data_IF_742849387677
#
_entry.id   IF_742849387677
#
_cell.length_a   1.000
_cell.length_b   1.000
_cell.length_c   1.000
_cell.angle_alpha   90.00
_cell.angle_beta   90.00
_cell.angle_gamma   90.00
#
_symmetry.space_group_name_H-M   'P 1'
#
loop_
_entity.id
_entity.type
_entity.pdbx_description
1 polymer ?
#
# COMPACT_ATOMS: atom_id res chain seq x y z
N UNK A 1 -1.40 10.88 39.52
CA UNK A 1 -2.17 11.30 38.16
C UNK A 1 -1.81 10.21 37.67
N UNK A 2 -2.82 9.90 36.20
CA UNK A 2 -2.88 8.90 35.29
C UNK A 2 -1.57 9.85 34.31
N UNK A 3 -0.15 8.50 34.31
CA UNK A 3 0.32 8.62 33.43
C UNK A 3 0.11 8.76 31.97
N UNK A 4 0.70 9.72 31.03
CA UNK A 4 0.58 10.27 29.45
C UNK A 4 -0.35 8.70 28.98
N UNK A 5 0.76 7.29 29.85
CA UNK A 5 0.63 6.38 28.65
C UNK A 5 -0.30 5.56 28.95
N UNK A 6 -0.92 5.57 30.33
CA UNK A 6 -2.14 5.23 30.78
C UNK A 6 -3.55 6.17 29.75
N UNK A 7 -3.26 7.51 30.02
CA UNK A 7 -4.11 8.34 29.33
C UNK A 7 -4.40 8.09 27.65
N UNK A 8 -2.98 7.28 27.08
CA UNK A 8 -3.16 6.80 25.67
C UNK A 8 -4.06 5.62 25.57
N UNK A 9 -3.77 4.96 26.87
CA UNK A 9 -4.32 3.72 27.04
C UNK A 9 -5.83 3.26 26.71
N UNK A 10 -6.44 4.33 27.68
CA UNK A 10 -7.57 4.60 27.93
C UNK A 10 -8.58 5.62 26.93
N UNK A 11 -7.86 5.80 26.10
CA UNK A 11 -8.56 7.16 25.35
C UNK A 11 -8.35 5.77 23.84
N UNK A 12 -7.85 5.08 24.00
CA UNK A 12 -7.98 3.76 22.69
C UNK A 12 -9.14 3.04 23.48
N UNK A 13 -8.98 2.68 24.23
CA UNK A 13 -9.78 1.50 24.97
C UNK A 13 -11.47 2.27 24.49
N UNK A 14 -11.40 3.41 24.92
CA UNK A 14 -12.76 4.41 24.64
C UNK A 14 -13.43 4.49 22.88
N UNK A 15 -12.32 4.64 22.65
CA UNK A 15 -12.68 4.56 20.88
C UNK A 15 -12.82 3.20 20.44
N UNK A 16 -12.42 1.87 20.68
CA UNK A 16 -12.93 0.93 20.29
C UNK A 16 -14.17 0.56 20.51
N UNK A 17 -14.46 1.44 21.96
CA UNK A 17 -15.87 0.75 22.50
C UNK A 17 -16.88 1.25 20.93
N UNK A 18 -16.81 2.50 20.75
CA UNK A 18 -18.18 2.92 19.67
C UNK A 18 -17.57 1.85 18.25
N UNK A 19 -16.28 1.76 17.72
CA UNK A 19 -15.85 1.31 16.23
C UNK A 19 -14.66 0.74 16.46
N UNK A 20 -14.54 -0.58 16.55
CA UNK A 20 -13.24 -1.16 15.76
C UNK A 20 -13.10 -0.71 14.69
N UNK A 21 -11.88 -0.32 14.17
CA UNK A 21 -11.58 0.38 13.19
C UNK A 21 -9.78 0.92 13.13
N UNK A 22 -9.32 1.74 12.09
CA UNK A 22 -8.87 2.35 11.85
C UNK A 22 -7.95 3.42 12.93
N UNK A 23 -8.86 4.23 13.71
CA UNK A 23 -8.80 5.11 14.82
C UNK A 23 -8.48 4.76 16.20
N UNK A 24 -6.85 5.46 16.35
CA UNK A 24 -6.45 5.20 17.60
C UNK A 24 -5.49 6.08 18.27
N UNK A 25 -5.17 6.32 19.20
CA UNK A 25 -3.96 7.31 20.14
C UNK A 25 -3.19 6.75 20.65
N UNK A 26 -1.69 7.00 20.03
CA UNK A 26 -0.39 7.00 20.78
C UNK A 26 0.43 7.65 21.16
N UNK A 27 0.96 7.11 22.27
CA UNK A 27 1.57 7.78 22.88
C UNK A 27 3.12 8.04 22.24
N UNK A 28 3.84 9.47 22.28
CA UNK A 28 5.25 9.16 21.50
C UNK A 28 5.94 9.63 22.08
N UNK A 29 5.84 9.93 23.67
CA UNK A 29 7.01 9.24 24.62
C UNK A 29 7.97 8.44 24.85
N UNK A 30 9.13 8.02 25.19
CA UNK A 30 9.75 7.22 25.30
C UNK A 30 9.26 6.07 26.15
N UNK A 31 9.05 5.38 25.87
CA UNK A 31 8.45 3.78 26.00
C UNK A 31 9.73 2.98 26.56
N UNK A 32 9.63 2.30 27.83
CA UNK A 32 10.86 1.00 27.75
C UNK A 32 10.06 0.54 27.03
N UNK A 33 11.28 0.19 26.06
CA UNK A 33 11.22 -1.51 24.79
C UNK A 33 10.95 -2.67 25.53
N UNK A 34 10.27 -2.95 25.96
CA UNK A 34 9.52 -4.41 26.15
C UNK A 34 10.40 -5.54 24.58
N UNK A 35 10.91 -5.77 24.34
CA UNK A 35 11.79 -6.64 23.60
C UNK A 35 10.49 -7.54 22.99
N UNK A 36 9.59 -8.09 21.99
CA UNK A 36 9.27 -9.32 21.85
C UNK A 36 9.85 -9.68 21.09
N UNK A 37 9.95 -11.34 21.90
CA UNK A 37 10.58 -12.49 21.07
C UNK A 37 10.17 -12.78 19.79
N UNK A 38 11.28 -12.25 19.34
CA UNK A 38 10.70 -12.81 17.46
C UNK A 38 11.04 -14.60 17.31
N UNK A 39 9.74 -15.00 16.89
CA UNK A 39 10.10 -16.53 16.71
C UNK A 39 10.79 -16.44 15.25
N UNK A 40 11.51 -17.88 15.53
CA UNK A 40 12.32 -17.77 14.37
C UNK A 40 11.97 -19.24 13.37
N UNK A 41 11.76 -18.83 11.96
CA UNK A 41 11.78 -19.39 10.77
C UNK A 41 12.18 -20.80 10.55
N UNK A 42 10.96 -21.88 10.99
CA UNK A 42 11.23 -23.11 10.14
C UNK A 42 11.27 -22.84 8.79
N UNK A 43 12.65 -23.58 8.03
CA UNK A 43 12.50 -23.57 6.45
C UNK A 43 11.23 -24.77 5.93
N UNK A 44 10.69 -24.38 5.00
CA UNK A 44 9.64 -25.31 4.34
C UNK A 44 10.40 -25.93 3.37
N UNK A 45 10.15 -27.33 3.56
CA UNK A 45 10.58 -28.66 2.95
C UNK A 45 9.64 -28.77 1.48
N UNK A 46 10.35 -28.86 0.23
CA UNK A 46 9.23 -28.81 -1.09
C UNK A 46 7.59 -29.66 -0.63
N UNK A 47 6.61 -29.16 -1.39
CA UNK A 47 5.67 -29.66 -1.79
C UNK A 47 4.10 -29.79 -1.09
N UNK A 48 3.89 -29.04 -0.05
CA UNK A 48 2.74 -28.68 0.20
C UNK A 48 2.55 -27.08 1.16
N UNK A 49 3.02 -26.36 0.21
CA UNK A 49 2.87 -25.11 0.88
C UNK A 49 1.72 -24.18 0.88
N UNK A 50 1.03 -24.33 1.28
CA UNK A 50 -0.38 -23.54 1.46
C UNK A 50 0.18 -21.95 1.13
N UNK A 51 -0.11 -21.42 -0.13
CA UNK A 51 0.29 -19.64 -0.32
C UNK A 51 -0.29 -18.54 0.15
N UNK A 52 -1.20 -19.34 1.29
CA UNK A 52 -0.80 -17.97 2.13
C UNK A 52 0.66 -17.88 3.22
N UNK A 53 1.26 -18.78 3.46
CA UNK A 53 2.48 -19.17 4.19
C UNK A 53 3.48 -18.06 3.11
N UNK A 54 3.57 -18.01 1.93
CA UNK A 54 4.24 -17.01 0.89
C UNK A 54 4.70 -16.01 1.23
N UNK A 55 6.07 -15.50 1.68
CA UNK A 55 6.53 -13.75 2.60
C UNK A 55 6.75 -12.89 0.72
N UNK A 56 6.96 -13.58 -0.12
CA UNK A 56 7.00 -13.00 -1.18
C UNK A 56 5.99 -13.01 -2.47
N UNK A 57 5.58 -12.04 -3.43
CA UNK A 57 4.77 -12.53 -4.39
C UNK A 57 5.18 -13.77 -5.45
N UNK A 58 4.39 -14.42 -5.81
CA UNK A 58 4.43 -15.43 -7.43
C UNK A 58 3.33 -15.43 -7.76
N UNK A 59 4.04 -16.37 -8.83
CA UNK A 59 2.78 -16.30 -9.84
C UNK A 59 2.85 -17.85 -10.54
N UNK A 60 1.73 -18.39 -10.81
CA UNK A 60 1.33 -19.74 -11.10
C UNK A 60 0.43 -19.64 -11.95
N UNK A 61 0.49 -20.78 -13.46
CA UNK A 61 -0.37 -21.36 -13.99
C UNK A 61 -0.93 -22.55 -13.16
N UNK A 62 -2.38 -22.03 -13.19
CA UNK A 62 -3.41 -23.45 -12.46
C UNK A 62 -3.61 -24.12 -13.59
N UNK A 63 -4.21 -23.75 -14.51
CA UNK A 63 -4.76 -25.01 -15.86
C UNK A 63 -4.70 -23.90 -17.10
N UNK A 64 -5.08 -24.12 -17.75
CA UNK A 64 -5.04 -23.76 -19.91
C UNK A 64 -5.99 -22.28 -19.05
N UNK A 65 -6.86 -21.96 -18.65
CA UNK A 65 -7.73 -21.15 -18.76
C UNK A 65 -7.61 -20.42 -17.20
N UNK A 66 -6.74 -20.49 -16.26
CA UNK A 66 -6.16 -19.85 -15.14
C UNK A 66 -5.01 -19.49 -15.03
N UNK A 67 -4.87 -18.22 -14.53
CA UNK A 67 -3.59 -17.65 -13.99
C UNK A 67 -4.31 -17.61 -12.45
N UNK A 68 -2.77 -17.21 -11.53
CA UNK A 68 -2.69 -17.06 -10.21
C UNK A 68 -1.47 -15.91 -10.03
N UNK A 69 -1.70 -15.09 -9.35
CA UNK A 69 -0.49 -14.47 -8.74
C UNK A 69 -0.81 -13.87 -7.03
N UNK A 70 -0.12 -14.21 -6.44
CA UNK A 70 0.07 -13.93 -4.72
C UNK A 70 0.33 -13.06 -4.53
N UNK A 71 -0.05 -11.97 -3.97
CA UNK A 71 0.65 -10.96 -3.02
C UNK A 71 0.50 -10.16 -1.97
N UNK A 72 1.42 -11.04 -1.15
CA UNK A 72 1.38 -10.98 -0.02
C UNK A 72 1.56 -9.56 0.75
N UNK A 73 2.11 -8.59 0.34
CA UNK A 73 2.29 -7.21 0.97
C UNK A 73 2.56 -6.33 -0.07
N UNK A 74 1.76 -5.22 0.02
CA UNK A 74 2.18 -4.16 -0.82
C UNK A 74 2.77 -2.71 -0.14
N UNK A 75 3.36 -3.09 0.51
CA UNK A 75 4.94 -1.94 0.97
C UNK A 75 5.63 -1.78 0.39
N UNK A 76 5.68 -0.37 0.13
CA UNK A 76 6.93 -0.19 -1.05
C UNK A 76 7.71 -0.56 -1.31
N UNK A 77 8.30 -1.13 -0.84
CA UNK A 77 10.16 -2.17 -1.01
C UNK A 77 9.49 -3.77 -1.92
N UNK A 78 8.07 -3.99 -1.82
CA UNK A 78 8.07 -4.97 -2.66
C UNK A 78 7.50 -4.72 -3.81
N UNK A 79 7.11 -2.98 -4.33
CA UNK A 79 6.69 -2.55 -5.90
C UNK A 79 7.36 -3.44 -6.99
N UNK A 80 9.21 -3.21 -6.80
CA UNK A 80 9.99 -3.95 -7.50
C UNK A 80 9.92 -5.35 -7.60
N UNK A 81 9.65 -6.36 -6.66
CA UNK A 81 9.40 -7.45 -6.93
C UNK A 81 7.90 -7.78 -7.82
N UNK A 82 6.76 -7.24 -7.24
CA UNK A 82 5.49 -6.89 -8.15
C UNK A 82 5.67 -7.02 -9.39
N UNK A 83 6.22 -5.53 -10.08
CA UNK A 83 6.13 -5.38 -11.19
C UNK A 83 6.91 -6.10 -12.08
N UNK A 84 8.18 -6.81 -10.98
CA UNK A 84 8.99 -7.56 -12.47
C UNK A 84 8.63 -8.43 -12.75
N UNK A 85 7.84 -9.45 -11.53
CA UNK A 85 6.88 -10.77 -11.94
C UNK A 85 5.70 -10.48 -13.02
N UNK A 86 4.69 -9.41 -12.30
CA UNK A 86 4.34 -8.90 -13.40
C UNK A 86 4.41 -9.06 -14.82
N UNK A 87 5.57 -8.16 -15.25
CA UNK A 87 5.75 -8.14 -16.32
C UNK A 87 6.76 -9.27 -16.78
N UNK A 88 7.64 -10.23 -16.66
CA UNK A 88 7.55 -11.36 -16.58
C UNK A 88 6.20 -12.39 -17.20
N UNK A 89 5.13 -12.01 -16.95
CA UNK A 89 4.50 -13.18 -16.85
C UNK A 89 3.25 -12.61 -18.05
N UNK A 90 3.67 -11.07 -18.35
CA UNK A 90 2.28 -10.47 -18.90
C UNK A 90 1.97 -11.30 -20.21
N UNK A 91 2.58 -11.50 -20.70
CA UNK A 91 2.37 -12.48 -22.30
C UNK A 91 0.96 -13.69 -22.10
N UNK A 92 1.82 -14.03 -20.79
CA UNK A 92 0.78 -15.39 -20.46
C UNK A 92 -0.86 -14.65 -19.78
N UNK A 93 -0.76 -13.82 -19.02
CA UNK A 93 -1.79 -13.33 -18.14
C UNK A 93 -2.82 -12.36 -19.90
N UNK A 94 -2.46 -12.23 -20.37
CA UNK A 94 -3.10 -11.33 -21.39
C UNK A 94 -3.73 -12.65 -22.68
N UNK A 95 -2.89 -13.74 -22.31
CA UNK A 95 -3.64 -15.03 -23.22
C UNK A 95 -4.22 -15.81 -22.20
N UNK A 96 -4.63 -15.08 -21.02
CA UNK A 96 -5.90 -16.55 -20.27
C UNK A 96 -6.75 -15.99 -20.05
N UNK A 97 -7.71 -16.51 -20.01
CA UNK A 97 -9.33 -16.23 -19.43
C UNK A 97 -9.17 -15.99 -18.33
N UNK A 98 -8.92 -16.23 -17.15
CA UNK A 98 -9.00 -15.89 -15.67
C UNK A 98 -7.80 -15.35 -15.01
N UNK A 99 -7.75 -14.65 -14.36
CA UNK A 99 -6.68 -14.11 -13.31
C UNK A 99 -7.21 -14.03 -12.09
N UNK A 100 -6.59 -14.73 -11.15
CA UNK A 100 -6.73 -14.85 -9.67
C UNK A 100 -5.65 -13.78 -8.96
N UNK A 101 -6.25 -12.91 -8.72
CA UNK A 101 -5.52 -12.29 -7.75
C UNK A 101 -5.44 -12.56 -6.06
N UNK A 102 -4.71 -12.79 -5.53
CA UNK A 102 -4.55 -13.64 -3.93
C UNK A 102 -4.25 -12.34 -3.15
N UNK A 103 -4.62 -11.52 -2.31
CA UNK A 103 -4.39 -10.71 -1.38
C UNK A 103 -4.57 -10.86 -0.10
N UNK A 104 -5.17 -12.36 0.08
CA UNK A 104 -5.27 -12.74 1.34
C UNK A 104 -4.25 -12.44 2.28
N UNK A 105 -4.74 -11.83 3.77
CA UNK A 105 -3.79 -11.87 4.77
C UNK A 105 -2.99 -10.95 4.28
N UNK A 106 -3.06 -10.11 3.27
CA UNK A 106 -2.49 -8.78 2.92
C UNK A 106 -2.57 -7.52 3.56
N UNK A 107 -1.50 -7.41 4.44
CA UNK A 107 -1.97 -5.73 5.09
C UNK A 107 -2.41 -4.51 4.76
N UNK A 108 -1.73 -4.30 3.76
CA UNK A 108 -1.72 -3.04 2.55
C UNK A 108 -0.39 -2.80 2.29
N UNK A 109 -0.48 -1.27 2.10
CA UNK A 109 1.20 -1.16 2.16
C UNK A 109 0.91 0.42 0.86
N UNK A 110 1.19 0.61 0.23
CA UNK A 110 1.59 2.19 -0.66
C UNK A 110 0.96 1.20 -1.87
N UNK A 111 0.16 2.65 -2.81
CA UNK A 111 -1.15 2.59 -3.52
C UNK A 111 -0.23 2.70 -4.92
N UNK A 112 1.53 2.71 -5.00
CA UNK A 112 2.18 2.92 -5.87
C UNK A 112 2.39 1.12 -6.50
N UNK A 113 2.42 0.21 -5.21
CA UNK A 113 2.99 -1.45 -5.27
C UNK A 113 1.72 -2.35 -6.55
N UNK A 114 0.55 -1.76 -6.12
CA UNK A 114 -0.51 -2.25 -7.35
C UNK A 114 -0.59 -1.31 -8.41
N UNK A 115 0.14 -0.59 -9.24
CA UNK A 115 -0.34 0.28 -10.17
C UNK A 115 -0.16 -0.67 -11.45
N UNK A 116 0.93 -1.67 -11.41
CA UNK A 116 1.28 -2.81 -12.47
C UNK A 116 0.07 -3.33 -12.98
N UNK A 117 -0.72 -4.11 -12.04
CA UNK A 117 -2.11 -4.18 -12.23
C UNK A 117 -3.06 -3.90 -12.76
N UNK A 118 -3.06 -2.55 -12.73
CA UNK A 118 -4.76 -1.50 -13.49
C UNK A 118 -4.67 -1.99 -14.81
N UNK A 119 -3.36 -2.32 -15.88
CA UNK A 119 -3.79 -2.73 -17.03
C UNK A 119 -4.76 -3.69 -17.42
N UNK A 120 -4.67 -4.79 -16.39
CA UNK A 120 -5.54 -5.91 -16.61
C UNK A 120 -6.54 -5.62 -16.07
N UNK A 121 -7.09 -5.11 -15.35
CA UNK A 121 -8.11 -4.60 -14.57
C UNK A 121 -9.47 -3.19 -14.80
N UNK A 122 -8.64 -2.83 -16.10
CA UNK A 122 -9.15 -1.66 -16.64
C UNK A 122 -10.40 -1.51 -17.61
N UNK A 123 -11.49 -1.36 -17.23
CA UNK A 123 -12.84 -1.64 -17.94
C UNK A 123 -13.13 -0.04 -18.26
N UNK A 124 -12.77 0.71 -17.62
CA UNK A 124 -13.79 2.65 -17.73
C UNK A 124 -12.45 3.11 -17.54
N UNK A 125 -12.70 4.83 -17.51
CA UNK A 125 -11.83 5.74 -16.86
C UNK A 125 -11.89 5.70 -15.68
N UNK A 126 -10.44 5.97 -14.55
CA UNK A 126 -10.97 5.94 -13.30
C UNK A 126 -10.89 7.02 -12.65
N UNK A 127 -12.22 7.50 -11.84
CA UNK A 127 -12.66 8.64 -11.25
C UNK A 127 -11.65 8.56 -9.95
N UNK A 128 -10.33 9.14 -10.03
CA UNK A 128 -10.02 9.22 -8.51
C UNK A 128 -10.67 10.90 -7.83
N UNK A 129 -10.89 10.66 -6.50
CA UNK A 129 -11.23 12.31 -5.92
C UNK A 129 -10.23 11.95 -4.69
N UNK A 130 -9.81 13.73 -4.80
CA UNK A 130 -8.88 13.98 -4.05
C UNK A 130 -8.55 14.46 -2.68
N UNK A 131 -7.75 14.21 -1.78
CA UNK A 131 -7.88 14.36 -0.65
C UNK A 131 -7.06 15.75 -0.22
N UNK A 132 -7.72 16.52 0.90
CA UNK A 132 -7.08 17.76 1.50
C UNK A 132 -6.16 17.38 2.77
N UNK A 133 -5.19 17.86 2.53
CA UNK A 133 -4.36 17.58 3.66
C UNK A 133 -4.14 19.26 4.87
N UNK A 134 -4.11 18.75 5.96
CA UNK A 134 -4.61 19.44 6.90
C UNK A 134 -2.94 19.97 7.77
N UNK A 135 -2.32 20.98 6.88
CA UNK A 135 -0.61 21.62 7.26
C UNK A 135 -0.18 21.56 9.02
N UNK A 136 0.06 20.39 9.06
CA UNK A 136 1.00 20.58 10.61
C UNK A 136 2.18 20.01 10.32
N UNK A 137 3.25 20.24 11.36
CA UNK A 137 4.68 20.31 10.93
C UNK A 137 4.81 18.77 10.77
N UNK A 138 4.01 17.77 11.76
CA UNK A 138 4.36 15.97 11.49
C UNK A 138 3.50 15.59 10.29
N UNK A 139 2.34 16.40 9.75
CA UNK A 139 1.71 15.85 8.84
C UNK A 139 2.73 16.57 7.21
N UNK A 140 3.08 17.60 7.11
CA UNK A 140 4.23 17.95 6.80
C UNK A 140 5.39 17.19 6.17
N UNK A 141 5.83 16.92 7.53
CA UNK A 141 7.44 16.07 7.67
C UNK A 141 7.21 14.67 7.16
N UNK A 142 6.11 14.19 7.11
CA UNK A 142 5.66 12.99 6.27
C UNK A 142 6.11 12.78 4.90
N UNK A 143 5.71 14.09 4.63
CA UNK A 143 6.19 14.28 2.89
C UNK A 143 7.68 14.10 2.49
N UNK A 144 8.42 15.22 3.80
CA UNK A 144 9.88 15.38 3.61
C UNK A 144 10.57 13.37 3.78
N UNK A 145 10.14 12.76 4.52
CA UNK A 145 10.79 11.16 4.99
C UNK A 145 10.25 10.64 3.84
N UNK A 146 9.24 11.00 3.09
CA UNK A 146 9.18 10.11 1.79
C UNK A 146 9.66 10.57 0.56
N UNK A 147 10.09 11.67 0.64
CA UNK A 147 11.22 12.57 -0.63
C UNK A 147 12.57 11.19 -0.44
N UNK A 148 12.65 11.05 1.01
CA UNK A 148 14.55 10.63 1.11
C UNK A 148 14.16 9.09 1.34
N UNK A 149 13.12 8.40 0.95
CA UNK A 149 12.82 7.22 0.79
C UNK A 149 13.77 6.48 -0.25
N UNK A 150 14.59 5.53 -0.30
CA UNK A 150 14.86 4.76 -1.01
C UNK A 150 14.35 3.68 -2.32
N UNK A 151 13.41 3.20 -1.66
CA UNK A 151 12.18 2.77 -2.14
C UNK A 151 11.62 3.15 -3.57
N UNK A 152 11.50 4.71 -3.30
CA UNK A 152 10.76 5.21 -4.43
C UNK A 152 12.16 6.03 -5.36
N UNK A 153 11.51 6.09 -6.61
CA UNK A 153 11.79 6.88 -7.91
C UNK A 153 12.14 8.11 -7.73
N UNK A 154 13.11 8.33 -8.22
CA UNK A 154 13.07 10.17 -8.57
C UNK A 154 12.66 10.91 -8.74
N UNK A 155 11.15 10.47 -9.62
CA UNK A 155 10.14 11.38 -9.51
C UNK A 155 9.33 11.53 -8.41
N UNK A 156 9.07 10.55 -7.99
CA UNK A 156 8.31 10.25 -6.58
C UNK A 156 8.57 10.93 -5.55
N UNK A 157 10.15 11.08 -5.58
CA UNK A 157 10.61 11.61 -4.60
C UNK A 157 11.04 12.93 -4.59
N UNK A 158 11.19 13.11 -5.94
CA UNK A 158 10.78 15.32 -6.16
C UNK A 158 9.26 15.71 -5.83
N UNK A 159 8.37 14.59 -6.05
CA UNK A 159 6.73 15.27 -5.89
C UNK A 159 6.63 15.30 -4.55
N UNK A 160 7.21 14.18 -3.70
CA UNK A 160 7.05 14.44 -2.11
C UNK A 160 7.45 15.32 -1.80
N UNK A 161 9.09 16.12 -2.06
CA UNK A 161 9.39 17.08 -1.60
C UNK A 161 8.50 18.43 -2.28
N UNK A 162 8.35 18.80 -3.13
CA UNK A 162 7.28 19.82 -3.46
C UNK A 162 6.33 19.55 -2.87
N UNK A 163 6.01 18.44 -2.57
CA UNK A 163 4.42 18.44 -1.67
C UNK A 163 4.88 18.98 0.16
N UNK A 164 5.98 18.86 0.42
CA UNK A 164 6.39 19.18 1.57
C UNK A 164 6.58 20.79 1.80
N UNK A 165 7.02 21.40 0.56
CA UNK A 165 7.34 22.61 0.69
C UNK A 165 6.21 23.35 0.58
N UNK A 166 4.96 22.90 -0.69
CA UNK A 166 3.92 23.66 -0.68
C UNK A 166 2.98 23.01 0.92
N UNK A 167 3.02 22.51 1.67
CA UNK A 167 2.50 22.10 2.67
C UNK A 167 3.16 23.28 3.93
N UNK A 168 4.42 23.34 3.78
CA UNK A 168 5.28 24.47 4.79
C UNK A 168 4.94 25.43 4.65
N UNK A 169 4.44 26.19 3.10
CA UNK A 169 4.12 27.66 3.04
C UNK A 169 2.74 27.71 3.57
N UNK A 170 1.82 26.99 3.22
CA UNK A 170 0.37 27.21 3.86
C UNK A 170 -0.30 26.07 5.47
N UNK A 171 0.94 26.87 6.60
CA UNK A 171 0.34 25.92 7.75
C UNK A 171 -0.81 26.52 8.40
N UNK A 172 -1.74 25.35 9.02
CA UNK A 172 -2.59 25.56 9.61
C UNK A 172 -3.83 25.57 9.00
N UNK A 173 -3.85 25.32 7.46
CA UNK A 173 -4.53 25.52 5.76
C UNK A 173 -4.77 23.75 5.85
N UNK A 174 -6.22 23.68 5.22
CA UNK A 174 -6.04 22.87 4.34
C UNK A 174 -5.78 22.83 2.98
N UNK A 175 -5.15 21.93 2.39
CA UNK A 175 -4.10 22.52 0.96
C UNK A 175 -4.41 21.13 -0.23
N UNK A 176 -4.46 21.38 -0.80
CA UNK A 176 -5.16 20.88 -2.38
C UNK A 176 -3.43 20.57 -2.59
N UNK A 177 -3.17 19.32 -2.55
CA UNK A 177 -1.79 18.82 -3.40
C UNK A 177 -1.38 18.13 -4.65
N UNK A 178 -3.13 18.06 -5.13
CA UNK A 178 -2.91 17.71 -6.26
C UNK A 178 -3.40 18.02 -7.57
N UNK A 179 -3.88 20.15 -6.82
CA UNK A 179 -4.65 20.68 -7.25
C UNK A 179 -6.03 20.17 -8.62
N UNK A 180 -6.82 19.16 -8.28
CA UNK A 180 -7.46 18.50 -8.69
C UNK A 180 -8.57 18.18 -7.80
N UNK A 181 -9.87 18.56 -7.15
CA UNK A 181 -10.99 17.95 -6.93
C UNK A 181 -11.19 16.00 -7.46
N UNK A 182 -10.91 16.11 -8.59
CA UNK A 182 -11.32 14.92 -9.45
C UNK A 182 -10.11 14.52 -10.58
N UNK A 183 -9.32 13.73 -10.47
CA UNK A 183 -8.66 13.04 -11.29
C UNK A 183 -9.32 11.80 -12.34
N UNK A 184 -9.20 12.40 -13.71
CA UNK A 184 -10.00 11.03 -14.06
C UNK A 184 -8.30 10.70 -15.30
N UNK A 185 -8.38 9.15 -15.08
CA UNK A 185 -7.33 8.59 -15.72
C UNK A 185 -7.51 7.54 -16.63
N UNK A 186 -7.56 7.80 -17.97
CA UNK A 186 -7.77 6.80 -19.31
C UNK A 186 -6.43 6.27 -19.74
N UNK A 187 -6.79 5.20 -19.82
CA UNK A 187 -5.50 3.94 -20.94
C UNK A 187 -6.31 3.92 -21.98
N UNK A 188 -5.62 4.13 -22.96
CA UNK A 188 -5.92 3.35 -24.32
C UNK A 188 -6.18 2.18 -24.85
N UNK A 189 -5.57 1.02 -24.16
CA UNK A 189 -6.57 -0.16 -24.33
C UNK A 189 -7.31 -0.79 -23.13
N UNK A 190 -7.97 -0.80 -23.71
CA UNK A 190 -8.86 -2.15 -22.76
C UNK A 190 -8.45 -3.54 -23.00
N UNK A 191 -8.00 -4.16 -22.41
CA UNK A 191 -7.35 -5.94 -22.94
C UNK A 191 -8.59 -7.28 -22.75
N UNK A 192 -8.38 -7.56 -24.02
CA UNK A 192 -9.92 -8.63 -24.00
C UNK A 192 -9.27 -9.39 -22.88
N UNK A 193 -8.39 -9.80 -22.67
CA UNK A 193 -7.81 -10.89 -21.31
C UNK A 193 -7.27 -10.21 -20.28
N UNK A 194 -7.14 -10.28 -18.96
CA UNK A 194 -8.10 -11.56 -18.10
C UNK A 194 -9.84 -11.30 -18.51
N UNK A 195 -11.26 -12.07 -18.68
CA UNK A 195 -12.39 -11.60 -19.26
C UNK A 195 -12.63 -10.82 -17.73
N UNK A 196 -13.24 -9.78 -17.91
CA UNK A 196 -14.24 -9.58 -17.00
C UNK A 196 -15.69 -9.66 -16.56
#
# INVERSE_FOLDING_TARGET
MPNNQECATLLNQWIRFFRNGHIGVNYIGKTKNVKKATEQHKQPIEKDLNPLNATKPFFEKLNENTVYLRIPDFEISEKKAIDSLILANRATILSTENFIIDVRNNPGGSDASYGSLIPFLYTQPIRTVGALFYSTDLNNQRMLELSQNPDFDEESKKTFKNYYEKLQANKGEYVDLFNKKVNITKLDTIQPYPKT
#
